data_IF_712898670565
#
_entry.id   IF_712898670565
#
_cell.length_a   1.000
_cell.length_b   1.000
_cell.length_c   1.000
_cell.angle_alpha   90.00
_cell.angle_beta   90.00
_cell.angle_gamma   90.00
#
_symmetry.space_group_name_H-M   'P 1'
#
loop_
_entity.id
_entity.type
_entity.pdbx_description
1 polymer ?
#
# COMPACT_ATOMS: atom_id res chain seq x y z
N UNK A 1 -22.98 25.15 2.21
CA UNK A 1 -21.72 24.40 1.45
C UNK A 1 -21.68 22.52 1.00
N UNK A 2 -21.91 22.50 -0.25
CA UNK A 2 -22.36 21.03 -0.31
C UNK A 2 -21.21 20.53 -0.26
N UNK A 3 -21.13 19.32 0.09
CA UNK A 3 -19.98 18.48 -0.13
C UNK A 3 -19.60 18.07 -1.22
N UNK A 4 -18.46 18.25 -2.17
CA UNK A 4 -17.89 18.21 -3.53
C UNK A 4 -17.10 16.72 -3.31
N UNK A 5 -18.22 15.83 -4.20
CA UNK A 5 -17.97 14.39 -4.25
C UNK A 5 -17.09 14.41 -5.05
N UNK A 6 -15.71 13.75 -5.38
CA UNK A 6 -15.07 13.73 -6.75
C UNK A 6 -15.26 11.73 -7.01
N UNK A 7 -15.61 11.26 -7.97
CA UNK A 7 -15.02 10.23 -8.49
C UNK A 7 -13.82 10.01 -8.91
N UNK A 8 -12.91 9.32 -8.82
CA UNK A 8 -11.54 8.94 -9.46
C UNK A 8 -11.34 7.87 -10.35
N UNK A 9 -11.53 7.73 -11.26
CA UNK A 9 -10.50 6.29 -12.06
C UNK A 9 -9.31 6.31 -11.98
N UNK A 10 -8.96 5.52 -11.36
CA UNK A 10 -7.12 5.37 -10.83
C UNK A 10 -6.69 3.96 -12.11
N UNK A 11 -6.51 4.58 -13.11
CA UNK A 11 -5.85 3.49 -14.13
C UNK A 11 -4.78 4.37 -14.77
N UNK A 12 -3.67 3.89 -13.12
CA UNK A 12 -2.22 4.23 -13.17
C UNK A 12 -1.01 3.58 -12.44
N UNK A 13 0.09 3.37 -12.51
CA UNK A 13 0.83 3.09 -11.44
C UNK A 13 0.44 2.65 -10.15
N UNK A 14 0.39 1.97 -9.19
CA UNK A 14 0.33 2.24 -8.01
C UNK A 14 0.98 3.23 -7.14
N UNK A 15 2.22 3.44 -7.29
CA UNK A 15 2.61 4.90 -6.58
C UNK A 15 1.80 5.92 -7.27
N UNK A 16 1.65 6.00 -8.05
CA UNK A 16 0.78 7.48 -8.51
C UNK A 16 -0.70 7.31 -7.78
N UNK A 17 -1.32 6.79 -7.37
CA UNK A 17 -2.50 6.43 -7.04
C UNK A 17 -2.35 6.27 -5.57
N UNK A 18 -1.12 6.26 -4.83
CA UNK A 18 -0.44 6.20 -3.40
C UNK A 18 -0.52 7.89 -3.32
N UNK A 19 0.25 8.19 -4.82
CA UNK A 19 0.67 9.80 -4.12
C UNK A 19 -0.52 10.79 -4.28
N UNK A 20 -1.52 10.20 -5.05
CA UNK A 20 -2.36 10.79 -4.89
C UNK A 20 -3.64 11.04 -3.85
N UNK A 21 -3.72 9.59 -3.08
CA UNK A 21 -4.06 9.29 -2.19
C UNK A 21 -3.71 10.13 -0.87
N UNK A 22 -2.68 10.82 -0.40
CA UNK A 22 -1.33 11.52 -0.03
C UNK A 22 -1.84 13.06 0.12
N UNK A 23 -1.81 13.19 -1.58
CA UNK A 23 -1.86 14.83 -1.67
C UNK A 23 -3.89 15.49 -1.35
N UNK A 24 -4.34 13.77 -1.41
CA UNK A 24 -6.14 14.60 -1.52
C UNK A 24 -6.49 13.63 -0.18
N UNK A 25 -5.75 13.72 1.05
CA UNK A 25 -5.76 13.31 2.20
C UNK A 25 -7.52 13.77 3.08
N UNK A 26 -7.89 13.37 3.99
CA UNK A 26 -9.36 13.74 4.53
C UNK A 26 -9.44 14.95 4.87
N UNK A 27 -7.79 15.81 5.19
CA UNK A 27 -7.58 17.60 5.49
C UNK A 27 -7.85 18.48 4.06
N UNK A 28 -7.69 17.80 3.07
CA UNK A 28 -8.06 18.48 1.83
C UNK A 28 -9.38 19.15 2.00
N UNK A 29 -10.37 18.66 2.51
CA UNK A 29 -11.29 19.01 2.37
C UNK A 29 -12.43 18.25 1.03
N UNK A 30 -11.62 17.93 0.51
CA UNK A 30 -12.30 16.83 -0.73
C UNK A 30 -12.77 15.77 -0.86
N UNK A 31 -13.53 15.26 -1.02
CA UNK A 31 -13.93 13.76 -0.42
C UNK A 31 -14.01 13.18 -1.85
N UNK A 32 -12.91 12.28 -2.14
CA UNK A 32 -12.13 11.47 -3.57
C UNK A 32 -12.75 10.18 -3.38
N UNK A 33 -13.69 9.33 -3.95
CA UNK A 33 -13.81 8.19 -4.12
C UNK A 33 -13.19 7.18 -5.38
N UNK A 34 -12.13 6.36 -4.70
CA UNK A 34 -11.54 5.41 -5.94
C UNK A 34 -12.40 4.88 -6.83
N UNK A 35 -12.84 4.62 -8.13
CA UNK A 35 -13.05 3.82 -8.43
C UNK A 35 -12.08 2.50 -9.22
N UNK A 36 -12.84 1.43 -8.94
CA UNK A 36 -12.17 0.00 -9.11
C UNK A 36 -12.39 -0.73 -10.44
N UNK A 37 -12.04 -1.29 -11.20
CA UNK A 37 -12.34 -2.19 -12.35
C UNK A 37 -11.63 -3.58 -11.62
N UNK A 38 -13.79 -4.63 -11.43
CA UNK A 38 -13.67 -5.62 -11.02
C UNK A 38 -13.26 -6.55 -12.02
N UNK A 39 -13.05 -7.80 -12.23
CA UNK A 39 -13.14 -8.70 -13.33
C UNK A 39 -14.44 -9.46 -13.07
N UNK A 40 -15.05 -9.63 -12.11
CA UNK A 40 -16.40 -9.84 -12.36
C UNK A 40 -17.90 -8.86 -12.55
N UNK A 41 -17.71 -7.54 -11.94
CA UNK A 41 -18.92 -6.67 -11.52
C UNK A 41 -18.61 -5.31 -12.35
N UNK A 42 -17.50 -5.65 -13.33
CA UNK A 42 -16.90 -3.83 -14.16
C UNK A 42 -16.68 -3.18 -13.23
N UNK A 43 -17.15 -1.52 -13.28
CA UNK A 43 -16.55 -0.89 -12.45
C UNK A 43 -17.33 -0.39 -11.32
N UNK A 44 -16.78 -0.50 -10.28
CA UNK A 44 -17.52 -0.52 -8.73
C UNK A 44 -16.77 0.93 -7.98
N UNK A 45 -17.92 1.77 -7.67
CA UNK A 45 -16.96 2.98 -6.66
C UNK A 45 -16.81 2.24 -5.12
N UNK A 46 -15.40 2.35 -4.83
CA UNK A 46 -15.35 2.37 -3.22
C UNK A 46 -15.74 3.14 -2.66
N UNK A 47 -16.44 3.57 -2.26
CA UNK A 47 -17.29 4.42 -1.04
C UNK A 47 -17.37 3.71 0.16
N UNK A 48 -16.74 4.39 1.39
CA UNK A 48 -16.95 4.08 2.23
C UNK A 48 -17.85 4.33 3.46
N UNK A 49 -18.94 4.96 2.91
CA UNK A 49 -20.53 5.45 3.62
C UNK A 49 -21.30 4.19 3.18
N UNK A 50 -21.05 3.73 1.60
CA UNK A 50 -21.92 2.66 1.31
C UNK A 50 -21.76 1.06 2.07
N UNK A 51 -20.97 0.93 2.95
CA UNK A 51 -21.11 -0.43 3.39
C UNK A 51 -21.72 -0.88 4.28
N UNK A 52 -22.28 -2.04 4.33
CA UNK A 52 -23.15 -2.54 5.19
C UNK A 52 -22.09 -3.31 6.06
N UNK A 53 -22.58 -3.97 7.43
CA UNK A 53 -21.45 -3.97 8.09
C UNK A 53 -21.62 -5.74 7.93
N UNK A 54 -20.33 -6.13 7.48
CA UNK A 54 -19.57 -7.33 6.90
C UNK A 54 -18.65 -7.66 7.82
N UNK A 55 -18.26 -8.91 8.11
CA UNK A 55 -17.12 -9.32 8.36
C UNK A 55 -16.25 -9.37 8.22
N UNK A 56 -15.26 -8.51 7.64
CA UNK A 56 -14.14 -8.61 6.49
C UNK A 56 -12.94 -9.58 6.74
N UNK A 57 -12.23 -10.20 5.74
CA UNK A 57 -11.09 -10.41 6.30
C UNK A 57 -10.07 -9.89 6.40
N UNK A 58 -8.79 -9.82 7.66
CA UNK A 58 -7.77 -8.86 8.39
C UNK A 58 -6.58 -9.14 7.59
N UNK A 59 -5.58 -8.71 8.26
CA UNK A 59 -4.54 -8.45 7.80
C UNK A 59 -3.45 -10.01 8.51
N UNK A 60 -2.88 -10.93 7.94
CA UNK A 60 -1.60 -11.47 8.41
C UNK A 60 -0.42 -10.30 8.12
N UNK A 61 0.02 -9.73 9.65
CA UNK A 61 1.17 -8.89 9.65
C UNK A 61 1.84 -9.39 10.56
N UNK A 62 3.45 -9.43 9.99
CA UNK A 62 4.45 -10.21 10.28
C UNK A 62 5.60 -9.07 10.35
N UNK A 63 5.99 -8.65 11.39
CA UNK A 63 7.70 -7.77 11.18
C UNK A 63 8.75 -8.89 11.92
N UNK A 64 9.25 -9.01 10.48
CA UNK A 64 10.83 -9.59 10.68
C UNK A 64 11.98 -9.10 10.80
N UNK A 65 12.86 -9.31 11.34
CA UNK A 65 14.10 -9.06 11.75
C UNK A 65 15.55 -9.52 10.52
N UNK A 66 15.71 -8.62 9.56
CA UNK A 66 16.38 -8.84 7.88
C UNK A 66 17.80 -8.52 8.63
N UNK A 67 18.07 -7.03 9.17
CA UNK A 67 19.30 -7.09 9.35
C UNK A 67 19.45 -5.99 9.79
N UNK A 68 20.48 -6.20 11.85
CA UNK A 68 20.19 -5.99 13.07
C UNK A 68 21.36 -4.42 12.70
N UNK A 69 22.06 -4.35 11.67
CA UNK A 69 22.88 -2.94 11.58
C UNK A 69 21.89 -2.00 10.78
N UNK A 70 21.21 -2.19 10.48
CA UNK A 70 19.88 -1.59 9.68
C UNK A 70 19.01 -0.96 10.21
N UNK A 71 18.12 0.25 9.48
CA UNK A 71 17.16 0.98 10.20
C UNK A 71 16.15 1.26 9.52
N UNK A 72 16.26 0.98 7.99
CA UNK A 72 15.52 1.28 6.81
C UNK A 72 14.43 0.31 7.00
N UNK A 73 13.13 0.42 7.05
CA UNK A 73 12.09 -0.88 7.03
C UNK A 73 11.64 -1.13 5.46
N UNK A 74 11.09 -2.41 5.04
CA UNK A 74 10.46 -2.41 3.79
C UNK A 74 8.76 -3.40 4.26
N UNK A 75 7.87 -2.57 3.44
CA UNK A 75 6.70 -2.90 4.07
C UNK A 75 6.10 -3.55 2.18
N UNK A 76 5.75 -4.80 2.46
CA UNK A 76 5.38 -5.86 1.48
C UNK A 76 4.17 -5.81 1.65
N UNK A 77 3.34 -5.47 0.62
CA UNK A 77 1.59 -5.57 0.72
C UNK A 77 1.41 -6.83 -0.70
N UNK A 78 1.10 -8.03 -0.16
CA UNK A 78 0.32 -8.81 -0.89
C UNK A 78 -0.60 -9.27 -1.08
N UNK A 79 -1.47 -8.12 -1.64
CA UNK A 79 -2.97 -8.11 -1.73
C UNK A 79 -3.48 -9.17 -3.02
N UNK A 80 -2.70 -8.79 -4.07
CA UNK A 80 -3.40 -9.07 -5.69
C UNK A 80 -2.37 -10.56 -5.59
N UNK A 81 -1.54 -10.54 -5.53
CA UNK A 81 -0.34 -11.76 -5.37
C UNK A 81 0.75 -11.47 -4.00
N UNK A 82 1.43 -12.55 -3.75
CA UNK A 82 2.24 -12.93 -3.05
C UNK A 82 3.77 -12.82 -3.96
N UNK A 83 4.25 -11.33 -3.15
CA UNK A 83 5.25 -10.85 -3.80
C UNK A 83 6.75 -10.83 -2.95
N UNK A 84 6.55 -11.47 -1.93
CA UNK A 84 7.47 -11.68 -0.86
C UNK A 84 8.72 -12.06 -0.96
N UNK A 85 8.87 -13.14 -1.67
CA UNK A 85 10.21 -13.43 -1.97
C UNK A 85 10.93 -12.81 -3.75
N UNK A 86 9.76 -11.91 -4.09
CA UNK A 86 10.93 -11.15 -5.46
C UNK A 86 11.01 -9.94 -4.79
N UNK A 87 10.87 -9.75 -3.60
CA UNK A 87 10.92 -8.56 -2.85
C UNK A 87 12.64 -8.55 -1.86
N UNK A 88 12.37 -9.98 -1.17
CA UNK A 88 13.72 -9.89 -0.28
C UNK A 88 14.91 -10.55 -1.58
N UNK A 89 14.97 -10.96 -2.87
CA UNK A 89 15.42 -11.33 -3.75
C UNK A 89 16.19 -9.69 -4.03
N UNK A 90 15.04 -8.82 -4.41
CA UNK A 90 15.36 -7.23 -5.25
C UNK A 90 16.15 -6.51 -4.00
N UNK A 91 16.10 -6.58 -2.54
CA UNK A 91 16.73 -5.97 -1.10
C UNK A 91 17.74 -6.58 -1.36
N UNK A 92 18.69 -7.76 -1.59
CA UNK A 92 19.74 -8.24 -1.48
C UNK A 92 20.42 -8.05 -2.59
N UNK A 93 19.82 -8.09 -3.88
CA UNK A 93 20.59 -8.23 -5.08
C UNK A 93 20.92 -6.50 -5.09
N UNK A 94 20.22 -5.62 -4.63
CA UNK A 94 20.89 -3.82 -4.86
C UNK A 94 20.87 -3.48 -3.45
N UNK A 95 21.42 -4.32 -2.51
CA UNK A 95 22.32 -4.15 -1.62
C UNK A 95 21.52 -2.74 -0.55
N UNK A 96 20.05 -3.02 -0.86
CA UNK A 96 19.13 -1.86 -0.20
C UNK A 96 19.75 -2.10 1.44
N UNK A 97 19.61 -1.15 2.58
CA UNK A 97 19.77 -0.84 3.67
C UNK A 97 18.63 -0.91 4.72
N UNK A 98 18.09 -2.76 4.53
CA UNK A 98 16.74 -3.30 5.21
C UNK A 98 16.99 -3.77 6.64
N UNK A 99 16.64 -2.78 7.81
CA UNK A 99 16.96 -3.57 9.04
C UNK A 99 15.27 -4.60 9.08
N UNK A 100 14.14 -3.93 8.72
CA UNK A 100 13.13 -4.97 8.92
C UNK A 100 12.28 -4.79 8.19
N UNK A 101 11.77 -6.15 7.64
CA UNK A 101 10.21 -6.30 6.60
C UNK A 101 9.14 -6.21 7.28
N UNK A 102 8.16 -5.40 7.15
CA UNK A 102 7.03 -5.52 7.63
C UNK A 102 6.21 -5.97 6.75
N UNK A 103 5.48 -7.58 6.82
CA UNK A 103 4.49 -8.42 5.74
C UNK A 103 3.67 -8.26 5.85
N UNK A 104 2.46 -8.16 4.71
CA UNK A 104 1.08 -8.17 5.09
C UNK A 104 -0.18 -9.00 3.98
N UNK A 105 0.05 -9.51 4.66
CA UNK A 105 -1.16 -10.67 3.46
C UNK A 105 -2.21 -10.93 4.34
N UNK A 106 -3.37 -11.04 3.11
CA UNK A 106 -4.54 -10.98 3.63
C UNK A 106 -4.75 -12.96 4.55
N UNK A 107 -5.43 -12.80 5.65
CA UNK A 107 -5.52 -13.59 6.86
C UNK A 107 -6.01 -15.12 5.91
N UNK A 108 -7.25 -14.72 5.63
CA UNK A 108 -7.91 -16.01 5.21
C UNK A 108 -8.05 -16.61 3.76
N UNK A 109 -7.58 -15.75 2.71
CA UNK A 109 -8.26 -15.87 1.43
C UNK A 109 -6.32 -16.14 0.99
N UNK A 110 -6.03 -15.74 1.22
CA UNK A 110 -4.27 -15.24 1.13
C UNK A 110 -4.48 -13.89 -0.30
N UNK A 111 -3.24 -13.82 -0.99
CA UNK A 111 -2.76 -13.17 -1.93
C UNK A 111 -3.91 -13.46 -3.42
N UNK A 112 -5.00 -12.72 -3.60
CA UNK A 112 -5.90 -13.07 -4.97
C UNK A 112 -6.70 -11.44 -5.19
N UNK A 113 -6.74 -11.26 -6.23
CA UNK A 113 -7.76 -10.18 -7.06
C UNK A 113 -8.90 -10.04 -6.22
N UNK A 114 -9.24 -10.82 -5.62
CA UNK A 114 -10.58 -10.63 -4.08
C UNK A 114 -10.49 -10.52 -3.12
N UNK A 115 -9.15 -10.14 -2.18
CA UNK A 115 -8.82 -9.81 -0.73
C UNK A 115 -9.47 -8.93 -0.65
N UNK A 116 -9.83 -7.77 -1.27
CA UNK A 116 -9.99 -6.81 -1.19
C UNK A 116 -11.75 -6.76 -1.91
N UNK A 117 -12.54 -6.30 -0.61
CA UNK A 117 -13.86 -6.36 -1.48
C UNK A 117 -14.80 -5.29 -1.80
N UNK A 118 -14.34 -4.28 -0.98
CA UNK A 118 -15.11 -2.69 -1.20
C UNK A 118 -14.34 -1.62 -0.06
N UNK A 119 -14.75 -0.19 -0.49
CA UNK A 119 -13.97 1.07 0.16
C UNK A 119 -13.73 0.63 1.57
N UNK A 120 -14.96 -0.13 2.12
CA UNK A 120 -14.64 0.30 3.50
C UNK A 120 -13.57 -0.53 4.22
N UNK A 121 -13.83 -2.33 3.40
CA UNK A 121 -12.84 -3.26 3.67
C UNK A 121 -10.94 -2.17 3.12
N UNK A 122 -11.23 -1.86 1.96
CA UNK A 122 -10.09 -1.06 1.90
C UNK A 122 -9.09 -0.29 2.75
N UNK A 123 -10.50 0.95 3.53
CA UNK A 123 -9.78 1.53 4.42
C UNK A 123 -9.30 1.09 5.74
N UNK A 124 -10.14 -0.13 6.62
CA UNK A 124 -10.48 -0.61 7.11
C UNK A 124 -8.63 -1.25 7.28
N UNK A 125 -8.20 -2.41 6.35
CA UNK A 125 -6.98 -2.89 5.80
C UNK A 125 -5.70 -1.64 6.15
N UNK A 126 -5.98 -0.69 5.36
CA UNK A 126 -5.08 0.40 5.11
C UNK A 126 -4.79 0.97 6.79
N UNK A 127 -5.61 1.43 7.78
CA UNK A 127 -5.27 1.43 9.02
C UNK A 127 -4.79 0.67 9.64
N UNK A 128 -5.03 -0.60 9.17
CA UNK A 128 -4.18 -1.60 9.93
C UNK A 128 -2.28 -1.58 9.46
N UNK A 129 -2.07 -1.06 8.49
CA UNK A 129 -0.99 -1.16 8.09
C UNK A 129 -0.32 0.31 8.50
N UNK A 130 -1.20 0.94 8.64
CA UNK A 130 -0.70 2.65 9.29
C UNK A 130 -0.18 2.25 11.00
N UNK A 131 -0.81 1.27 11.65
CA UNK A 131 -0.80 0.82 12.56
C UNK A 131 0.34 0.01 13.06
N UNK A 132 0.68 -0.75 12.09
CA UNK A 132 1.72 -1.93 11.59
C UNK A 132 3.21 -0.92 11.78
N UNK A 133 3.45 -0.17 10.89
CA UNK A 133 4.00 0.91 10.54
C UNK A 133 4.56 1.60 11.92
N UNK A 134 3.70 2.42 11.94
CA UNK A 134 3.25 2.93 13.69
C UNK A 134 4.14 2.20 15.16
N UNK A 135 4.54 0.94 14.87
CA UNK A 135 4.92 -0.41 15.61
C UNK A 135 6.38 -0.15 15.46
N UNK A 136 7.06 0.80 14.41
CA UNK A 136 8.59 0.79 13.88
C UNK A 136 8.89 1.73 15.31
N UNK A 137 10.37 1.33 15.83
CA UNK A 137 11.00 1.66 16.76
C UNK A 137 11.54 3.45 16.66
N UNK A 138 11.33 4.54 17.42
CA UNK A 138 11.97 5.62 17.50
C UNK A 138 13.28 5.72 15.82
N UNK A 139 14.25 4.84 15.91
CA UNK A 139 15.19 5.15 15.13
C UNK A 139 14.44 4.84 13.68
N UNK A 140 13.68 3.51 13.07
CA UNK A 140 13.28 3.38 12.68
C UNK A 140 12.44 3.82 11.50
N UNK A 141 11.61 4.67 12.64
CA UNK A 141 10.56 5.52 12.06
C UNK A 141 11.23 7.10 11.69
N UNK A 142 12.44 7.26 11.85
CA UNK A 142 13.26 8.25 11.14
C UNK A 142 13.98 8.12 9.69
N UNK A 143 14.27 6.47 10.09
CA UNK A 143 14.47 5.89 8.54
C UNK A 143 13.64 5.77 7.54
N UNK A 144 14.16 5.70 6.40
CA UNK A 144 13.11 5.52 5.32
C UNK A 144 12.08 4.22 4.98
N UNK A 145 11.29 4.05 4.44
CA UNK A 145 10.19 3.26 4.92
C UNK A 145 10.21 2.67 2.99
N UNK A 146 10.50 2.02 2.57
CA UNK A 146 10.38 0.98 1.19
C UNK A 146 9.49 0.32 1.21
N UNK A 147 8.61 0.84 0.15
CA UNK A 147 7.14 -0.06 0.01
C UNK A 147 6.75 -0.38 -1.79
N UNK A 148 7.07 -1.85 -1.40
CA UNK A 148 6.55 -2.80 -2.43
C UNK A 148 4.86 -3.43 -2.46
N UNK A 149 4.08 -3.30 -3.48
CA UNK A 149 2.82 -3.72 -3.66
C UNK A 149 2.37 -4.59 -4.46
N UNK A 150 1.80 -5.41 -4.40
CA UNK A 150 0.71 -5.94 -5.55
C UNK A 150 -0.51 -5.81 -4.83
N UNK A 151 -0.91 -4.34 -5.32
CA UNK A 151 -2.55 -4.29 -4.89
C UNK A 151 -3.26 -3.36 -5.61
N UNK A 152 -4.54 -3.31 -5.52
CA UNK A 152 -5.41 -2.91 -6.76
C UNK A 152 -5.21 -1.29 -6.38
N UNK A 153 -5.02 -0.47 -7.19
CA UNK A 153 -5.05 1.35 -7.27
C UNK A 153 -5.79 1.99 -6.25
N UNK A 154 -7.09 1.26 -6.10
CA UNK A 154 -7.94 2.04 -5.07
C UNK A 154 -7.83 1.85 -3.11
N UNK A 155 -7.16 0.32 -2.99
CA UNK A 155 -6.10 0.15 -1.89
C UNK A 155 -5.26 1.41 -1.91
N UNK A 156 -4.10 1.41 -2.95
CA UNK A 156 -3.03 2.24 -2.63
C UNK A 156 -3.35 3.77 -2.29
N UNK A 157 -4.26 4.30 -3.04
CA UNK A 157 -4.83 4.94 -2.75
C UNK A 157 -5.19 5.55 -1.13
N UNK A 158 -6.07 4.73 -1.04
CA UNK A 158 -6.67 4.92 0.76
C UNK A 158 -5.29 5.02 1.47
N UNK A 159 -4.63 4.16 1.10
CA UNK A 159 -3.37 3.69 1.68
C UNK A 159 -2.82 5.17 1.94
N UNK A 160 -2.21 5.44 0.91
CA UNK A 160 -1.97 7.21 0.54
C UNK A 160 -2.55 8.19 1.42
N UNK A 161 -3.58 8.65 1.60
CA UNK A 161 -4.64 9.05 2.30
C UNK A 161 -4.05 8.92 3.75
N UNK A 162 -3.48 7.85 4.27
CA UNK A 162 -2.86 7.71 5.65
C UNK A 162 -1.26 8.17 6.08
N UNK A 163 -1.36 8.21 4.83
CA UNK A 163 0.70 7.98 4.60
C UNK A 163 1.12 8.91 5.46
N UNK A 164 0.67 10.50 5.63
CA UNK A 164 1.21 11.29 6.06
C UNK A 164 2.49 11.33 7.33
N UNK A 165 1.70 9.97 8.19
CA UNK A 165 2.54 9.67 9.42
C UNK A 165 3.57 8.55 9.02
N UNK A 166 3.60 8.16 8.03
CA UNK A 166 4.41 6.83 7.73
C UNK A 166 6.15 7.32 7.51
N UNK A 167 6.56 9.03 7.56
CA UNK A 167 7.95 9.77 7.28
C UNK A 167 8.08 9.40 5.88
N UNK A 168 9.77 9.48 6.24
CA UNK A 168 10.22 9.25 4.51
C UNK A 168 9.63 7.80 3.76
N UNK A 169 9.40 8.35 2.90
CA UNK A 169 8.97 6.86 2.03
C UNK A 169 9.67 6.76 0.52
N UNK A 170 9.83 5.63 -0.14
CA UNK A 170 10.13 5.32 -1.31
C UNK A 170 8.79 4.18 -1.72
N UNK A 171 8.22 4.60 -3.01
CA UNK A 171 7.29 3.45 -3.52
C UNK A 171 8.22 2.59 -4.34
N UNK A 172 8.03 1.52 -4.97
CA UNK A 172 8.59 0.63 -6.03
C UNK A 172 7.24 0.60 -6.50
N UNK A 173 7.59 0.55 -7.86
CA UNK A 173 7.09 -0.98 -9.09
C UNK A 173 7.65 -1.51 -9.36
N UNK A 174 7.10 -2.83 -9.97
CA UNK A 174 7.28 -3.97 -10.76
C UNK A 174 7.36 -3.80 -12.20
N UNK A 175 9.05 -3.68 -12.67
CA UNK A 175 9.30 -3.90 -14.08
C UNK A 175 8.59 -5.24 -14.89
N UNK A 176 7.64 -5.06 -15.36
CA UNK A 176 7.08 -6.09 -16.34
C UNK A 176 7.53 -6.51 -17.67
N UNK A 177 8.53 -5.23 -18.07
CA UNK A 177 8.98 -5.66 -19.14
C UNK A 177 10.55 -5.95 -19.78
N UNK A 178 10.91 -5.79 -18.13
CA UNK A 178 12.05 -6.47 -17.76
C UNK A 178 13.05 -5.89 -18.54
N UNK A 179 12.91 -4.59 -18.94
CA UNK A 179 14.05 -3.82 -19.40
C UNK A 179 15.50 -3.97 -18.77
N UNK A 180 15.21 -3.79 -17.34
CA UNK A 180 16.18 -4.23 -16.56
C UNK A 180 16.56 -5.43 -15.76
N UNK A 181 17.99 -6.29 -15.79
CA UNK A 181 18.26 -6.87 -14.64
C UNK A 181 17.30 -7.29 -13.20
N UNK A 182 16.65 -6.02 -12.90
CA UNK A 182 15.80 -5.49 -11.66
C UNK A 182 14.71 -5.95 -12.30
N UNK A 183 13.57 -6.82 -10.69
CA UNK A 183 12.31 -6.99 -10.72
C UNK A 183 11.71 -5.59 -10.23
N UNK A 184 11.57 -4.97 -9.84
CA UNK A 184 11.47 -3.79 -9.01
C UNK A 184 12.17 -2.22 -9.87
N UNK A 185 11.55 -1.07 -9.87
CA UNK A 185 12.08 0.24 -9.70
C UNK A 185 12.12 1.31 -9.20
N UNK A 186 12.80 2.20 -8.94
CA UNK A 186 12.03 3.62 -7.54
C UNK A 186 11.19 3.97 -8.64
N UNK A 187 10.12 4.39 -7.93
CA UNK A 187 9.11 5.49 -8.55
C UNK A 187 9.29 6.54 -8.15
N UNK A 188 8.21 6.87 -6.94
CA UNK A 188 8.28 8.32 -5.85
C UNK A 188 8.58 8.11 -4.89
N UNK A 189 9.37 9.30 -4.39
CA UNK A 189 9.78 9.27 -3.28
C UNK A 189 9.16 10.70 -2.40
N UNK A 190 8.97 10.52 -1.08
CA UNK A 190 8.53 11.52 -0.70
C UNK A 190 9.83 11.21 0.87
N UNK A 191 10.42 12.93 0.80
CA UNK A 191 11.10 13.75 2.16
C UNK A 191 10.10 14.61 3.22
N UNK A 192 10.35 14.01 3.79
CA UNK A 192 9.55 15.60 5.08
C UNK A 192 9.86 16.92 4.40
#
# INVERSE_FOLDING_TARGET
LGDVYKRQFLDTHASIAFAAGRILDSKSGINVFPIQKSSTNGTVLWDVKLSSKRNYTNWDISHEKFNENQYDSALVLNVTRNIYNDVVKFIKENNLSIGCIINCMPSDVGATNFSIEDGTHATALANSVYNAIGRRSTVERRATLHIFAAAPNAFMFFLGQNSVGFGKCILYEYDFEQRNSCTYSQSISFTN
#
